data_IF_979065343175
#
_entry.id   IF_979065343175
#
_cell.length_a   1.000
_cell.length_b   1.000
_cell.length_c   1.000
_cell.angle_alpha   90.00
_cell.angle_beta   90.00
_cell.angle_gamma   90.00
#
_symmetry.space_group_name_H-M   'P 1'
#
loop_
_entity.id
_entity.type
_entity.pdbx_description
1 polymer ?
#
# COMPACT_ATOMS: atom_id res chain seq x y z
N UNK A 1 -3.64 4.55 1.77
CA UNK A 1 -3.43 5.56 0.58
C UNK A 1 -2.67 6.54 1.63
N UNK A 2 -2.74 7.34 2.38
CA UNK A 2 -2.03 8.34 3.58
C UNK A 2 -0.53 7.52 4.29
N UNK A 3 -0.63 5.90 3.92
CA UNK A 3 0.23 5.30 4.56
C UNK A 3 1.51 5.64 3.63
N UNK A 4 1.10 5.06 2.22
CA UNK A 4 1.81 5.10 1.23
C UNK A 4 2.63 6.25 0.60
N UNK A 5 1.50 7.30 0.34
CA UNK A 5 1.98 8.88 0.48
C UNK A 5 3.18 9.40 1.42
N UNK A 6 2.77 9.18 2.77
CA UNK A 6 3.77 9.31 3.59
C UNK A 6 5.31 8.91 3.64
N UNK A 7 5.18 7.27 3.31
CA UNK A 7 6.60 6.83 2.80
C UNK A 7 6.83 7.14 1.66
N UNK A 8 6.43 7.25 0.69
CA UNK A 8 7.27 7.55 -0.65
C UNK A 8 7.46 9.39 -0.63
N UNK A 9 6.24 9.76 -0.13
CA UNK A 9 6.38 11.94 -0.29
C UNK A 9 5.94 11.94 -1.44
N UNK A 10 5.19 11.14 -2.27
CA UNK A 10 4.46 11.22 -3.73
C UNK A 10 3.07 10.71 -3.40
N UNK A 11 2.32 11.15 -4.47
CA UNK A 11 0.47 10.31 -4.67
C UNK A 11 0.51 9.62 -4.82
N UNK A 12 -0.40 8.61 -4.52
CA UNK A 12 -1.03 7.54 -4.95
C UNK A 12 -0.69 7.09 -6.91
N UNK A 13 -0.36 6.41 -7.38
CA UNK A 13 -0.31 6.09 -9.15
C UNK A 13 0.57 7.06 -9.89
N UNK A 14 1.59 8.35 -8.88
CA UNK A 14 1.80 9.36 -9.60
C UNK A 14 2.95 8.75 -11.00
N UNK A 15 3.60 7.22 -10.63
CA UNK A 15 4.67 7.11 -11.76
C UNK A 15 3.97 6.26 -12.74
N UNK A 16 3.13 5.83 -12.61
CA UNK A 16 2.19 5.00 -13.65
C UNK A 16 1.14 5.90 -14.28
N UNK A 17 0.48 6.55 -13.83
CA UNK A 17 -0.95 6.95 -14.44
C UNK A 17 -0.55 8.21 -14.57
N UNK A 18 -0.53 9.40 -15.82
CA UNK A 18 -0.37 10.53 -16.11
C UNK A 18 -1.46 11.59 -16.47
N UNK A 19 -2.68 10.84 -16.35
CA UNK A 19 -3.93 11.96 -15.97
C UNK A 19 -5.10 11.01 -14.60
N UNK A 20 -5.97 11.64 -14.64
CA UNK A 20 -6.68 11.56 -13.61
C UNK A 20 -7.82 10.03 -14.15
N UNK A 21 -8.19 10.31 -15.87
CA UNK A 21 -8.68 9.79 -16.31
C UNK A 21 -7.95 8.11 -16.27
N UNK A 22 -6.78 7.75 -16.42
CA UNK A 22 -5.77 6.41 -16.08
C UNK A 22 -6.50 6.21 -15.01
N UNK A 23 -6.31 6.47 -13.64
CA UNK A 23 -6.69 6.53 -12.20
C UNK A 23 -8.18 6.02 -11.94
N UNK A 24 -9.20 6.28 -12.71
CA UNK A 24 -10.80 5.41 -12.90
C UNK A 24 -10.33 4.44 -13.58
N UNK A 25 -9.44 4.52 -14.46
CA UNK A 25 -9.94 3.04 -15.20
C UNK A 25 -8.87 1.83 -14.49
N UNK A 26 -7.95 2.48 -14.29
CA UNK A 26 -7.11 1.51 -12.72
C UNK A 26 -7.84 0.94 -11.73
N UNK A 27 -8.67 2.20 -10.71
CA UNK A 27 -9.39 1.96 -10.17
C UNK A 27 -10.44 0.46 -10.56
N UNK A 28 -10.94 1.09 -11.78
CA UNK A 28 -12.41 0.19 -12.15
C UNK A 28 -11.96 -1.38 -11.93
N UNK A 29 -10.50 -1.55 -12.81
CA UNK A 29 -9.65 -2.92 -12.90
C UNK A 29 -9.12 -3.48 -11.78
N UNK A 30 -9.75 -2.47 -10.40
CA UNK A 30 -8.72 -3.15 -9.22
C UNK A 30 -7.46 -3.08 -9.27
N UNK A 31 -6.66 -2.32 -9.92
CA UNK A 31 -5.27 -2.47 -9.70
C UNK A 31 -4.93 -1.56 -8.94
N UNK A 32 -4.39 -2.09 -8.26
CA UNK A 32 -3.07 -1.26 -6.97
C UNK A 32 -2.27 -0.36 -7.64
N UNK A 33 -1.63 0.77 -6.88
CA UNK A 33 -0.63 1.60 -7.24
C UNK A 33 0.78 0.55 -7.45
N UNK A 34 1.77 1.04 -7.97
CA UNK A 34 2.95 0.11 -8.29
C UNK A 34 3.75 -0.04 -7.05
N UNK A 35 4.35 -1.35 -6.32
CA UNK A 35 5.33 -1.10 -5.45
C UNK A 35 6.19 -0.09 -5.80
N UNK A 36 6.69 0.51 -4.81
CA UNK A 36 8.18 1.14 -5.36
C UNK A 36 9.49 -0.09 -4.78
N UNK A 37 10.56 -0.47 -5.49
CA UNK A 37 10.52 -1.17 -4.82
C UNK A 37 12.27 -0.64 -4.55
N UNK A 38 12.71 0.81 -4.44
CA UNK A 38 13.80 1.57 -4.07
C UNK A 38 13.55 1.49 -2.29
N UNK A 39 11.92 1.72 -2.18
CA UNK A 39 11.45 2.43 -0.90
C UNK A 39 10.79 1.07 0.03
N UNK A 40 10.53 0.47 -0.60
CA UNK A 40 9.83 -1.30 -0.13
C UNK A 40 10.88 -2.44 0.35
N UNK A 41 11.59 -2.41 -0.63
CA UNK A 41 12.68 -3.78 -0.88
C UNK A 41 12.03 -4.77 -1.12
N UNK A 42 12.55 -5.90 -1.59
CA UNK A 42 12.25 -7.29 -1.58
C UNK A 42 12.50 -8.16 -0.21
N UNK A 43 13.30 -7.76 0.85
CA UNK A 43 13.18 -8.14 2.37
C UNK A 43 12.31 -8.30 3.13
N UNK A 44 12.26 -9.36 3.49
CA UNK A 44 10.45 -9.57 4.47
C UNK A 44 9.92 -8.44 5.33
N UNK A 45 10.61 -7.31 5.83
CA UNK A 45 10.10 -6.08 6.16
C UNK A 45 8.97 -5.60 5.35
N UNK A 46 9.89 -5.32 4.11
CA UNK A 46 9.71 -4.68 2.97
C UNK A 46 8.09 -5.11 2.44
N UNK A 47 8.59 -6.55 2.18
CA UNK A 47 7.49 -7.37 1.56
C UNK A 47 5.88 -7.09 2.27
N UNK A 48 6.23 -7.30 3.79
CA UNK A 48 5.11 -7.48 4.55
C UNK A 48 4.36 -5.75 4.51
N UNK A 49 5.04 -5.23 5.03
CA UNK A 49 4.53 -3.21 5.05
C UNK A 49 3.89 -3.05 3.72
N UNK A 50 4.18 -3.72 2.83
CA UNK A 50 3.68 -3.89 0.88
C UNK A 50 2.09 -4.52 1.14
N UNK A 51 2.24 -5.76 1.65
CA UNK A 51 1.24 -6.23 2.06
C UNK A 51 -0.23 -5.59 3.09
N UNK A 52 0.62 -5.13 4.06
CA UNK A 52 -0.19 -4.33 5.03
C UNK A 52 -0.84 -3.50 4.31
N UNK A 53 -0.47 -2.61 3.78
CA UNK A 53 -0.53 -1.34 2.54
C UNK A 53 -1.64 -1.88 1.28
N UNK A 54 -1.43 -2.51 0.72
CA UNK A 54 -2.46 -3.44 -0.12
C UNK A 54 -3.71 -4.11 0.73
N UNK A 55 -3.74 -4.74 1.82
CA UNK A 55 -4.74 -4.80 3.21
C UNK A 55 -6.33 -3.82 3.36
N UNK A 56 -4.97 -2.58 3.69
CA UNK A 56 -5.63 -1.42 4.35
C UNK A 56 -6.26 -0.77 3.39
N UNK A 57 -6.34 -0.90 1.99
CA UNK A 57 -7.26 -0.60 0.40
C UNK A 57 -7.51 -1.80 -0.31
N UNK A 58 -8.02 -3.07 0.17
CA UNK A 58 -8.31 -3.75 -0.64
C UNK A 58 -9.69 -3.10 -1.26
N UNK A 59 -10.19 -3.80 -2.14
CA UNK A 59 -11.53 -3.32 -3.21
C UNK A 59 -12.61 -3.83 -2.30
N UNK A 60 -12.86 -5.09 -1.49
CA UNK A 60 -13.34 -5.20 -0.76
C UNK A 60 -13.24 -5.07 0.84
N UNK A 61 -14.37 -3.48 1.20
CA UNK A 61 -14.38 -3.50 2.04
C UNK A 61 -14.41 -4.28 3.75
N UNK A 62 -14.75 -5.85 3.38
CA UNK A 62 -15.08 -6.64 4.83
C UNK A 62 -13.60 -7.12 5.07
N UNK A 63 -12.70 -7.07 4.11
CA UNK A 63 -11.60 -7.98 4.20
C UNK A 63 -10.30 -6.53 4.85
N UNK A 64 -10.87 -5.40 4.80
CA UNK A 64 -9.75 -4.66 5.27
C UNK A 64 -9.67 -4.84 6.71
N UNK A 65 -8.45 -4.45 7.13
CA UNK A 65 -7.77 -4.86 8.76
C UNK A 65 -8.63 -3.84 9.47
N UNK A 66 -9.12 -3.88 10.79
CA UNK A 66 -9.29 -2.71 11.42
C UNK A 66 -8.08 -2.00 12.38
N UNK A 67 -8.30 -0.69 12.76
CA UNK A 67 -7.05 -0.41 13.14
C UNK A 67 -6.49 -1.14 14.15
N UNK A 68 -6.85 -1.66 14.81
CA UNK A 68 -6.26 -2.42 15.93
C UNK A 68 -4.99 -3.58 15.37
N UNK A 69 -6.12 -4.37 14.12
CA UNK A 69 -5.01 -5.33 13.71
C UNK A 69 -3.39 -4.76 12.71
N UNK A 70 -4.12 -3.61 12.11
CA UNK A 70 -2.94 -2.13 11.34
C UNK A 70 -1.96 -2.47 12.16
N UNK A 71 -2.78 -2.09 13.70
CA UNK A 71 -1.46 -1.57 14.79
C UNK A 71 -0.27 -3.00 15.38
N UNK A 72 -1.28 -3.65 15.39
CA UNK A 72 -0.91 -5.51 16.16
C UNK A 72 0.78 -5.74 14.95
N UNK A 73 0.51 -5.57 13.42
CA UNK A 73 0.58 -6.26 12.50
C UNK A 73 1.89 -5.17 12.25
N UNK A 74 1.71 -3.91 12.23
CA UNK A 74 3.25 -2.70 12.46
C UNK A 74 4.01 -3.17 13.40
N UNK A 75 3.73 -3.68 14.48
CA UNK A 75 4.20 -4.17 15.70
C UNK A 75 5.22 -5.33 15.49
N UNK A 76 4.49 -6.10 15.02
CA UNK A 76 5.47 -7.32 14.88
C UNK A 76 6.84 -6.95 13.59
N UNK A 77 6.32 -6.15 12.54
CA UNK A 77 7.10 -5.76 11.54
C UNK A 77 8.74 -5.26 11.98
N UNK A 78 8.12 -4.06 12.86
CA UNK A 78 8.80 -3.59 13.81
C UNK A 78 10.02 -4.13 14.51
N UNK A 79 9.56 -5.36 15.05
CA UNK A 79 10.05 -6.04 16.18
C UNK A 79 11.48 -7.39 15.42
N UNK A 80 11.33 -7.52 14.27
CA UNK A 80 12.10 -8.18 13.44
C UNK A 80 13.04 -7.28 12.80
N UNK A 81 13.60 -6.19 13.91
CA UNK A 81 14.97 -5.64 13.70
C UNK A 81 15.74 -5.96 14.83
#
# INVERSE_FOLDING_TARGET
MTFLETITGAVPYAKQCRADINIYHALTKKVFPRKDVEIFGSHQRGEGMWTLLMRCWDHDPTIRPTAREVLVALQALIRET
#
